data_IF_116561361064
#
_entry.id   IF_116561361064
#
_cell.length_a   1.000
_cell.length_b   1.000
_cell.length_c   1.000
_cell.angle_alpha   90.00
_cell.angle_beta   90.00
_cell.angle_gamma   90.00
#
_symmetry.space_group_name_H-M   'P 1'
#
loop_
_entity.id
_entity.type
_entity.pdbx_description
1 polymer ?
#
# COMPACT_ATOMS: atom_id res chain seq x y z
N UNK A 1 -18.67 12.05 -20.74
CA UNK A 1 -18.76 13.54 -19.74
C UNK A 1 -17.45 13.46 -18.91
N UNK A 2 -16.83 14.58 -19.28
CA UNK A 2 -15.40 14.65 -18.37
C UNK A 2 -15.96 15.79 -17.45
N UNK A 3 -15.74 14.95 -15.92
CA UNK A 3 -16.24 16.06 -14.90
C UNK A 3 -15.36 16.89 -15.05
N UNK A 4 -14.21 17.01 -15.13
CA UNK A 4 -12.95 18.30 -15.04
C UNK A 4 -13.96 19.52 -16.18
N UNK A 5 -13.90 19.32 -16.86
CA UNK A 5 -15.05 20.23 -18.36
C UNK A 5 -16.04 20.55 -17.78
N UNK A 6 -17.01 20.05 -16.86
CA UNK A 6 -18.26 20.51 -16.47
C UNK A 6 -17.89 21.32 -15.30
N UNK A 7 -16.81 21.79 -15.15
CA UNK A 7 -16.82 22.63 -13.77
C UNK A 7 -16.87 24.16 -14.05
N UNK A 8 -17.15 24.90 -13.49
CA UNK A 8 -17.39 26.57 -13.49
C UNK A 8 -16.21 27.33 -13.35
N UNK A 9 -15.17 26.08 -12.02
CA UNK A 9 -14.34 26.89 -11.45
C UNK A 9 -13.21 25.52 -11.50
N UNK A 10 -11.95 25.38 -12.13
CA UNK A 10 -11.40 24.52 -12.45
C UNK A 10 -10.41 24.53 -11.04
N UNK A 11 -10.40 25.93 -10.64
CA UNK A 11 -9.59 26.02 -9.27
C UNK A 11 -10.45 25.47 -7.82
N UNK A 12 -10.88 25.27 -7.59
CA UNK A 12 -11.78 25.27 -6.58
C UNK A 12 -11.79 23.36 -6.42
N UNK A 13 -11.02 22.48 -7.59
CA UNK A 13 -10.78 21.12 -7.48
C UNK A 13 -9.74 20.64 -7.50
N UNK A 14 -9.75 20.10 -5.99
CA UNK A 14 -8.80 19.55 -4.84
C UNK A 14 -8.63 17.99 -4.94
N UNK A 15 -7.38 18.01 -4.24
CA UNK A 15 -7.44 16.22 -4.13
C UNK A 15 -8.31 15.85 -3.20
N UNK A 16 -9.03 15.06 -3.56
CA UNK A 16 -9.61 14.75 -2.30
C UNK A 16 -9.07 13.86 -1.05
N UNK A 17 -7.95 13.84 -1.00
CA UNK A 17 -7.03 12.68 -0.45
C UNK A 17 -5.94 13.25 -0.07
N UNK A 18 -5.72 13.43 1.19
CA UNK A 18 -4.43 13.60 1.62
C UNK A 18 -3.56 12.91 2.51
N UNK A 19 -3.16 11.84 2.43
CA UNK A 19 -1.91 10.63 3.08
C UNK A 19 -0.93 10.96 2.84
N UNK A 20 -0.21 11.56 2.12
CA UNK A 20 0.96 12.05 2.01
C UNK A 20 1.77 12.77 3.28
N UNK A 21 2.17 12.79 4.32
CA UNK A 21 2.34 13.47 5.56
C UNK A 21 1.09 14.28 6.27
N UNK A 22 -0.29 13.27 5.76
CA UNK A 22 -1.17 14.11 6.26
C UNK A 22 -2.31 13.18 7.43
N UNK A 23 -3.60 13.34 7.49
CA UNK A 23 -3.96 12.38 8.48
C UNK A 23 -4.94 11.41 7.67
N UNK A 24 -4.96 11.24 6.70
CA UNK A 24 -5.84 10.10 5.94
C UNK A 24 -5.16 8.91 5.09
N UNK A 25 -4.59 7.68 5.01
CA UNK A 25 -4.26 6.54 4.93
C UNK A 25 -5.02 6.23 3.70
N UNK A 26 -4.45 5.76 2.95
CA UNK A 26 -4.42 4.48 1.53
C UNK A 26 -4.38 3.76 1.76
N UNK A 27 -5.67 2.60 1.19
CA UNK A 27 -5.68 1.38 1.28
C UNK A 27 -5.10 0.75 -0.15
N UNK A 28 -4.50 0.01 -0.54
CA UNK A 28 -4.69 -0.88 -1.63
C UNK A 28 -4.12 -2.35 -1.85
N UNK A 29 -4.94 -3.40 -2.33
CA UNK A 29 -4.97 -4.68 -2.35
C UNK A 29 -4.66 -4.84 -3.59
N UNK A 30 -3.44 -5.99 -3.69
CA UNK A 30 -2.77 -6.59 -5.18
C UNK A 30 -3.29 -8.15 -4.99
N UNK A 31 -4.33 -8.25 -3.93
CA UNK A 31 -4.38 -9.55 -3.74
C UNK A 31 -4.91 -10.25 -5.33
N UNK A 32 -4.67 -11.44 -5.62
CA UNK A 32 -4.97 -12.34 -6.56
C UNK A 32 -4.53 -11.23 -7.73
N UNK A 33 -3.78 -10.47 -7.81
CA UNK A 33 -3.08 -10.15 -9.08
C UNK A 33 -2.22 -10.78 -10.16
N UNK A 34 -2.20 -12.21 -9.14
CA UNK A 34 -1.03 -13.19 -10.04
C UNK A 34 0.85 -12.23 -9.92
N UNK A 35 0.84 -11.89 -8.38
CA UNK A 35 1.99 -10.73 -8.83
C UNK A 35 3.44 -11.65 -9.06
N UNK A 36 3.27 -13.23 -8.86
CA UNK A 36 4.51 -14.31 -8.82
C UNK A 36 4.09 -15.02 -10.64
N UNK A 37 3.01 -14.54 -10.75
CA UNK A 37 2.85 -15.79 -11.97
C UNK A 37 3.44 -15.36 -13.15
N UNK A 38 4.26 -13.97 -13.50
CA UNK A 38 5.28 -13.40 -14.30
C UNK A 38 5.94 -14.55 -14.33
N UNK A 39 6.42 -14.97 -15.54
CA UNK A 39 7.98 -16.39 -15.90
C UNK A 39 8.65 -15.53 -16.86
N UNK A 40 9.59 -15.70 -16.97
CA UNK A 40 10.88 -15.68 -18.18
C UNK A 40 11.86 -17.06 -17.90
N UNK A 41 11.78 -17.62 -19.33
CA UNK A 41 12.63 -18.88 -19.06
C UNK A 41 12.33 -19.93 -17.91
N UNK A 42 11.37 -19.99 -17.35
CA UNK A 42 10.82 -20.65 -16.09
C UNK A 42 11.37 -20.11 -15.05
N UNK A 43 11.81 -19.11 -14.96
CA UNK A 43 12.27 -18.01 -13.86
C UNK A 43 10.73 -17.47 -13.21
N UNK A 44 10.40 -17.49 -12.01
CA UNK A 44 9.45 -16.50 -11.20
C UNK A 44 10.07 -15.69 -10.49
N UNK A 45 9.28 -14.29 -10.28
CA UNK A 45 9.34 -13.37 -9.07
C UNK A 45 9.67 -13.99 -8.26
N UNK A 46 11.00 -14.02 -7.40
CA UNK A 46 11.53 -13.87 -5.93
C UNK A 46 10.65 -12.97 -5.08
N UNK A 47 10.41 -11.64 -5.56
CA UNK A 47 9.91 -10.92 -4.69
C UNK A 47 9.38 -9.64 -5.89
N UNK A 48 8.15 -9.34 -5.35
CA UNK A 48 7.40 -8.39 -5.99
C UNK A 48 6.90 -7.22 -5.24
N UNK A 49 7.10 -5.92 -5.18
CA UNK A 49 6.43 -5.07 -4.27
C UNK A 49 6.16 -3.45 -5.17
N UNK A 50 5.98 -2.82 -4.64
CA UNK A 50 5.49 -1.63 -5.14
C UNK A 50 7.23 -0.90 -5.29
N UNK A 51 7.38 -0.15 -6.27
CA UNK A 51 8.67 0.22 -6.63
C UNK A 51 8.88 1.88 -5.44
N UNK A 52 10.24 1.79 -4.84
CA UNK A 52 10.90 2.86 -4.63
C UNK A 52 10.32 3.74 -4.82
N UNK A 53 9.15 4.75 -4.09
CA UNK A 53 9.00 6.33 -4.34
C UNK A 53 9.00 7.03 -3.43
N UNK A 54 9.02 8.23 -3.83
CA UNK A 54 9.98 9.39 -1.83
C UNK A 54 8.52 9.49 -2.04
N UNK A 55 8.35 9.64 -0.63
CA UNK A 55 6.95 9.82 -0.03
C UNK A 55 5.90 8.88 0.27
N UNK A 56 6.25 8.15 0.18
CA UNK A 56 4.52 7.01 0.63
C UNK A 56 4.36 7.12 2.27
N UNK A 57 4.08 8.29 3.17
CA UNK A 57 3.45 7.79 4.35
C UNK A 57 2.34 7.63 4.04
N UNK A 58 1.89 7.26 4.81
CA UNK A 58 -0.02 7.27 4.68
C UNK A 58 0.00 5.90 3.98
N UNK A 59 0.63 5.34 3.70
CA UNK A 59 0.40 4.25 2.50
C UNK A 59 0.14 2.93 2.90
N UNK A 60 -0.38 1.98 3.31
CA UNK A 60 -0.77 0.12 2.74
C UNK A 60 -0.95 -0.18 2.18
N UNK A 61 -0.13 -1.29 1.66
CA UNK A 61 -0.45 -2.10 0.68
C UNK A 61 -0.64 -3.64 0.93
N UNK A 62 -1.40 -4.85 0.59
CA UNK A 62 -1.77 -5.78 1.21
C UNK A 62 -1.24 -6.14 -0.22
N UNK A 63 -0.14 -7.49 -0.12
CA UNK A 63 0.20 -8.45 -1.29
C UNK A 63 -0.29 -9.68 -1.17
N UNK A 64 -0.21 -10.73 -1.88
CA UNK A 64 0.06 -11.97 -1.62
C UNK A 64 1.57 -12.41 -1.45
N UNK A 65 1.53 -13.44 -1.02
CA UNK A 65 2.56 -13.83 0.05
C UNK A 65 4.20 -13.69 -0.38
N UNK A 66 5.27 -13.92 -0.30
CA UNK A 66 6.61 -13.59 -0.72
C UNK A 66 6.46 -15.46 -1.69
N UNK A 67 6.99 -15.08 -2.79
CA UNK A 67 7.37 -16.22 -3.71
C UNK A 67 5.84 -17.27 -4.12
N UNK A 68 4.69 -16.63 -3.74
CA UNK A 68 3.73 -16.59 -3.88
C UNK A 68 3.26 -18.10 -3.06
N UNK A 69 3.72 -17.74 -1.49
CA UNK A 69 3.09 -18.65 -0.79
C UNK A 69 1.66 -19.26 -0.34
N UNK A 70 1.52 -19.42 0.68
CA UNK A 70 0.04 -19.34 1.23
C UNK A 70 0.08 -18.05 2.50
N UNK A 71 -0.93 -17.31 2.64
CA UNK A 71 -1.07 -16.06 2.79
C UNK A 71 -1.20 -14.44 2.53
N UNK A 72 -0.61 -13.77 3.26
CA UNK A 72 -0.83 -12.22 2.81
C UNK A 72 0.64 -11.70 3.55
N UNK A 73 0.68 -10.80 2.46
CA UNK A 73 1.77 -9.73 3.41
C UNK A 73 1.26 -8.07 3.33
N UNK A 74 1.58 -7.39 3.94
CA UNK A 74 1.65 -6.15 4.25
C UNK A 74 2.31 -5.08 4.70
N UNK A 75 2.69 -4.32 3.37
CA UNK A 75 3.60 -3.26 3.52
C UNK A 75 3.34 -2.30 3.90
N UNK A 76 3.79 -1.69 4.92
CA UNK A 76 3.36 0.04 5.70
C UNK A 76 4.54 0.81 5.27
N UNK A 77 3.84 2.38 4.90
CA UNK A 77 4.59 2.97 5.06
C UNK A 77 4.03 4.28 5.89
N UNK A 78 5.13 4.71 6.72
CA UNK A 78 4.43 6.11 7.50
C UNK A 78 5.97 6.58 7.95
N UNK A 79 5.53 7.98 8.47
CA UNK A 79 6.53 8.54 9.19
C UNK A 79 7.17 7.58 10.47
N UNK A 80 8.59 8.09 10.47
CA UNK A 80 9.15 7.29 11.56
C UNK A 80 8.81 7.20 12.73
N UNK A 81 8.07 8.52 13.29
CA UNK A 81 7.60 8.25 14.94
C UNK A 81 6.12 7.34 14.48
N UNK A 82 5.75 7.47 13.37
CA UNK A 82 4.17 6.62 13.01
C UNK A 82 4.45 5.49 13.30
N UNK A 83 5.64 4.51 12.99
CA UNK A 83 6.01 3.30 12.36
C UNK A 83 6.36 2.60 13.90
N UNK A 84 6.96 3.51 14.45
CA UNK A 84 7.25 3.15 16.08
C UNK A 84 6.42 2.81 17.06
N UNK A 85 4.98 3.51 16.65
CA UNK A 85 3.88 3.38 17.60
C UNK A 85 2.98 2.17 16.67
N UNK A 86 2.95 2.05 15.52
CA UNK A 86 2.55 1.11 15.02
C UNK A 86 3.32 -0.06 15.53
N UNK A 87 4.16 -0.38 15.42
CA UNK A 87 5.10 -1.31 16.09
C UNK A 87 4.77 -1.72 17.41
N UNK A 88 4.69 -0.56 18.19
CA UNK A 88 3.96 -0.82 19.39
C UNK A 88 2.79 -1.62 19.53
N UNK A 89 2.06 -1.28 19.16
CA UNK A 89 0.50 -1.23 19.41
C UNK A 89 0.30 -2.94 18.49
N UNK A 90 1.02 -3.18 17.36
CA UNK A 90 1.28 -4.38 16.86
C UNK A 90 1.76 -5.58 17.97
N UNK A 91 2.40 -4.97 18.94
CA UNK A 91 3.39 -5.79 19.96
C UNK A 91 2.27 -6.56 21.08
N UNK A 92 1.25 -5.67 21.25
CA UNK A 92 0.07 -5.47 22.13
C UNK A 92 -1.15 -6.42 21.46
N UNK A 93 -1.33 -6.80 19.85
CA UNK A 93 -2.32 -7.67 19.52
C UNK A 93 -1.86 -9.34 19.95
N UNK A 94 -2.30 -9.82 20.91
CA UNK A 94 -2.06 -11.20 21.62
C UNK A 94 -2.20 -12.44 20.85
N UNK A 95 -3.36 -12.00 19.68
CA UNK A 95 -3.99 -13.31 18.92
C UNK A 95 -2.84 -13.31 18.09
N UNK A 96 -2.37 -12.39 17.43
CA UNK A 96 -0.94 -12.37 16.31
C UNK A 96 0.20 -13.30 16.78
N UNK A 97 0.30 -13.69 18.03
CA UNK A 97 1.34 -14.07 18.41
C UNK A 97 1.24 -15.53 18.81
N UNK A 98 0.12 -15.83 19.36
CA UNK A 98 -0.29 -17.65 19.43
C UNK A 98 -0.39 -18.72 17.73
#
# INVERSE_FOLDING_TARGET
>A
MDFVTEQSDISAVQVGTNFVFGPDLMFTSWLHMGMYNAEFDGVHPWFACAPQLPGFDGFAMVTEAQKGGDGIDVGVFLECTAMEKLKKMFAEVTYLHE
#
